data_IF_204554189719
#
_entry.id   IF_204554189719
#
_cell.length_a   1.000
_cell.length_b   1.000
_cell.length_c   1.000
_cell.angle_alpha   90.00
_cell.angle_beta   90.00
_cell.angle_gamma   90.00
#
_symmetry.space_group_name_H-M   'P 1'
#
loop_
_entity.id
_entity.type
_entity.pdbx_description
1 polymer ?
#
# COMPACT_ATOMS: atom_id res chain seq x y z
N UNK A 1 -13.58 -8.13 21.61
CA UNK A 1 -13.19 -6.67 21.81
C UNK A 1 -12.64 -6.21 22.89
N UNK A 2 -11.39 -5.91 21.98
CA UNK A 2 -9.70 -5.31 22.56
C UNK A 2 -10.30 -4.08 22.87
N UNK A 3 -9.34 -3.76 24.26
CA UNK A 3 -9.17 -2.59 24.75
C UNK A 3 -7.98 -2.48 25.47
N UNK A 4 -6.91 -1.77 25.36
CA UNK A 4 -5.40 -1.04 25.58
C UNK A 4 -4.73 -0.51 24.65
N UNK A 5 -3.13 -1.32 24.70
CA UNK A 5 -2.53 -1.28 23.70
C UNK A 5 -2.43 -2.94 23.16
N UNK A 6 -2.29 -2.40 21.34
CA UNK A 6 -2.06 -3.89 20.85
C UNK A 6 -2.40 -3.68 19.65
N UNK A 7 -2.27 -5.03 18.79
CA UNK A 7 -1.93 -5.17 17.24
C UNK A 7 -3.52 -5.17 16.47
N UNK A 8 -3.62 -3.51 16.26
CA UNK A 8 -5.05 -3.13 15.91
C UNK A 8 -4.86 -3.19 14.04
N UNK A 9 -5.53 -4.48 13.60
CA UNK A 9 -6.10 -4.55 12.00
C UNK A 9 -7.88 -4.40 11.97
N UNK A 10 -8.04 -3.12 11.38
CA UNK A 10 -9.44 -2.96 11.64
C UNK A 10 -9.66 -1.52 10.69
N UNK A 11 -10.58 -1.69 9.76
CA UNK A 11 -11.16 -0.56 8.98
C UNK A 11 -9.76 -0.59 8.11
N UNK A 12 -9.20 1.04 8.05
CA UNK A 12 -8.41 1.51 7.17
C UNK A 12 -7.13 1.58 7.80
N UNK A 13 -6.80 0.96 9.14
CA UNK A 13 -5.72 1.01 9.73
C UNK A 13 -4.57 -0.66 10.10
N UNK A 14 -3.55 -0.93 9.84
CA UNK A 14 -2.93 -2.23 9.76
C UNK A 14 -1.61 -1.87 10.86
N UNK A 15 -1.36 -3.15 11.61
CA UNK A 15 -0.34 -3.41 12.56
C UNK A 15 1.06 -3.85 11.18
N UNK A 16 0.92 -4.52 10.36
CA UNK A 16 1.91 -5.43 9.65
C UNK A 16 2.18 -4.48 8.40
N UNK A 17 3.50 -4.43 7.83
CA UNK A 17 4.02 -3.57 6.70
C UNK A 17 5.19 -4.41 6.40
N UNK A 18 4.88 -4.77 5.19
CA UNK A 18 5.67 -5.91 4.20
C UNK A 18 7.25 -5.09 4.38
N UNK A 19 7.78 -4.29 4.98
CA UNK A 19 8.92 -3.50 5.01
C UNK A 19 9.30 -3.21 6.77
N UNK A 20 8.45 -3.65 7.70
CA UNK A 20 9.03 -3.89 8.85
C UNK A 20 9.71 -5.12 9.38
N UNK A 21 10.32 -5.15 10.34
CA UNK A 21 10.40 -6.12 11.19
C UNK A 21 10.13 -6.63 12.39
N UNK A 22 9.63 -5.22 12.71
CA UNK A 22 8.21 -5.97 13.82
C UNK A 22 6.85 -5.12 13.61
N UNK A 23 5.63 -5.56 14.54
CA UNK A 23 4.15 -5.16 13.87
C UNK A 23 4.19 -3.67 14.64
N UNK A 24 3.52 -2.99 14.40
CA UNK A 24 3.33 -1.44 14.63
C UNK A 24 1.92 -1.78 16.21
N UNK A 25 2.27 -1.27 16.89
CA UNK A 25 0.78 -1.26 18.16
C UNK A 25 0.10 0.35 17.75
N UNK A 26 -1.25 -0.04 18.41
CA UNK A 26 -2.20 0.93 18.56
C UNK A 26 -2.29 1.11 19.90
N UNK A 27 -2.74 2.06 20.74
CA UNK A 27 -3.46 2.56 21.77
C UNK A 27 -5.05 2.91 21.99
N UNK A 28 -6.14 2.16 22.27
CA UNK A 28 -7.39 2.46 22.16
C UNK A 28 -8.09 1.00 22.34
N UNK A 29 -9.51 0.86 21.72
CA UNK A 29 -9.98 0.06 21.30
C UNK A 29 -10.57 -0.79 19.65
N UNK A 30 -10.61 -2.34 20.03
CA UNK A 30 -11.01 -2.73 18.44
C UNK A 30 -12.50 -3.67 18.74
N UNK A 31 -13.12 -3.68 17.51
CA UNK A 31 -14.35 -4.47 17.28
C UNK A 31 -14.48 -5.59 16.01
N UNK A 32 -14.22 -6.66 16.90
CA UNK A 32 -14.73 -7.46 15.58
C UNK A 32 -15.98 -8.12 15.39
N UNK A 33 -17.06 -8.55 14.80
CA UNK A 33 -18.01 -9.08 14.37
C UNK A 33 -18.02 -9.80 12.88
N UNK A 34 -18.49 -11.01 12.93
CA UNK A 34 -19.14 -11.77 12.31
C UNK A 34 -20.40 -12.10 11.85
N UNK A 35 -21.01 -11.63 10.92
CA UNK A 35 -22.96 -12.06 10.88
C UNK A 35 -22.71 -12.72 9.74
N UNK A 36 -23.31 -14.16 9.15
CA UNK A 36 -23.17 -14.74 8.12
C UNK A 36 -22.10 -14.45 7.35
N UNK A 37 -22.12 -14.43 6.27
CA UNK A 37 -21.04 -13.58 5.14
C UNK A 37 -20.16 -12.14 5.52
N UNK A 38 -20.50 -11.58 6.51
CA UNK A 38 -20.47 -10.46 6.69
C UNK A 38 -19.38 -10.18 7.95
N UNK A 39 -18.25 -9.79 7.90
CA UNK A 39 -17.29 -9.26 8.82
C UNK A 39 -16.97 -7.83 8.80
N UNK A 40 -17.55 -7.37 10.35
CA UNK A 40 -17.75 -5.73 10.32
C UNK A 40 -16.51 -5.99 11.69
N UNK A 41 -15.73 -4.81 11.29
CA UNK A 41 -14.44 -4.68 11.97
C UNK A 41 -14.22 -2.95 12.31
N UNK A 42 -14.25 -2.71 13.03
CA UNK A 42 -13.95 -0.98 13.72
C UNK A 42 -12.27 -1.11 14.65
N UNK A 43 -12.15 0.20 14.80
CA UNK A 43 -11.16 0.76 15.66
C UNK A 43 -11.69 2.23 16.07
N UNK A 44 -10.83 2.83 17.30
CA UNK A 44 -10.69 3.39 17.57
C UNK A 44 -9.61 3.69 18.52
N UNK A 45 -8.71 5.01 17.77
CA UNK A 45 -7.50 4.88 18.34
C UNK A 45 -6.91 6.29 19.10
N UNK A 46 -6.27 6.32 19.99
CA UNK A 46 -5.70 7.78 20.76
C UNK A 46 -4.16 7.75 20.47
N UNK A 47 -3.83 6.39 20.45
CA UNK A 47 -1.92 6.42 19.99
C UNK A 47 -1.98 5.68 19.09
N UNK A 48 0.03 5.56 18.75
CA UNK A 48 0.61 5.11 17.81
C UNK A 48 1.98 4.43 18.29
N UNK A 49 2.64 3.23 18.27
CA UNK A 49 3.62 2.76 18.37
C UNK A 49 4.10 2.17 16.98
N UNK A 50 5.59 3.34 16.20
CA UNK A 50 5.90 2.33 15.12
C UNK A 50 6.45 1.10 15.06
N UNK A 51 6.81 -0.17 14.55
CA UNK A 51 7.29 -1.44 14.67
C UNK A 51 8.76 -0.79 15.37
N UNK A 52 9.50 -0.04 14.72
CA UNK A 52 10.79 0.07 15.43
C UNK A 52 10.82 1.30 16.72
N UNK A 53 9.78 1.76 17.16
CA UNK A 53 9.27 2.23 18.38
C UNK A 53 9.21 1.60 19.44
N UNK A 54 10.16 2.40 20.85
CA UNK A 54 10.20 1.70 21.71
C UNK A 54 8.80 2.34 22.94
N UNK A 55 8.53 3.31 22.64
CA UNK A 55 7.45 4.14 23.15
C UNK A 55 5.63 4.13 22.08
N UNK A 56 4.79 4.19 22.96
CA UNK A 56 3.30 4.64 22.68
C UNK A 56 3.12 6.30 22.56
N UNK A 57 3.13 6.62 21.10
CA UNK A 57 3.33 8.20 21.19
C UNK A 57 2.18 8.70 21.17
N UNK A 58 2.02 9.78 20.15
CA UNK A 58 0.64 10.37 20.07
C UNK A 58 0.52 10.10 18.46
N UNK A 59 -1.01 10.72 17.76
CA UNK A 59 -1.18 10.37 16.77
C UNK A 59 -0.87 11.64 16.04
N UNK A 60 -0.33 11.69 14.89
CA UNK A 60 0.48 12.58 14.08
C UNK A 60 0.15 12.52 12.88
N UNK A 61 -0.50 13.59 12.19
CA UNK A 61 -0.59 14.38 10.78
C UNK A 61 0.83 13.90 10.30
N UNK A 62 1.13 13.55 9.06
CA UNK A 62 1.89 13.23 8.05
C UNK A 62 1.89 12.79 6.69
N UNK A 63 1.57 14.19 5.73
CA UNK A 63 1.31 13.81 4.83
C UNK A 63 1.93 12.81 3.49
N UNK A 64 3.48 13.00 4.19
CA UNK A 64 5.19 12.50 3.58
C UNK A 64 5.44 11.96 4.74
N UNK A 65 5.98 10.94 5.11
CA UNK A 65 6.72 9.91 5.54
C UNK A 65 7.97 10.33 6.31
N UNK A 66 8.48 10.74 5.23
CA UNK A 66 10.17 11.49 5.31
C UNK A 66 10.14 13.02 5.43
N UNK A 67 9.21 13.63 5.46
CA UNK A 67 9.44 15.20 5.81
C UNK A 67 9.65 14.88 7.23
N UNK A 68 10.62 16.45 7.24
CA UNK A 68 10.90 16.51 8.38
C UNK A 68 10.76 18.01 9.54
N UNK A 69 9.81 18.53 8.96
CA UNK A 69 9.10 19.47 9.78
C UNK A 69 8.04 19.03 10.52
N UNK A 70 8.08 19.33 11.83
CA UNK A 70 7.38 19.00 13.20
C UNK A 70 5.49 18.83 12.47
N UNK A 71 5.73 17.70 12.86
CA UNK A 71 4.05 17.02 12.40
C UNK A 71 3.28 17.56 13.88
N UNK A 72 1.86 17.86 12.94
CA UNK A 72 0.47 18.03 13.65
C UNK A 72 0.14 16.81 14.68
N UNK A 73 -0.57 16.89 15.90
CA UNK A 73 -0.82 15.63 16.38
C UNK A 73 -2.55 16.26 16.39
N UNK A 74 -3.44 14.83 16.22
CA UNK A 74 -4.62 14.70 16.22
C UNK A 74 -5.04 13.84 17.77
N UNK A 75 -6.11 13.69 18.40
CA UNK A 75 -6.28 13.28 19.59
C UNK A 75 -6.85 11.96 19.12
N UNK A 76 -7.35 11.38 17.94
CA UNK A 76 -8.07 9.92 17.36
C UNK A 76 -8.19 9.77 16.08
N UNK A 77 -7.76 8.66 16.13
CA UNK A 77 -8.12 8.26 14.71
C UNK A 77 -9.30 7.16 14.52
N UNK A 78 -10.44 7.11 14.15
CA UNK A 78 -11.62 6.02 14.06
C UNK A 78 -11.29 5.19 12.71
N UNK A 79 -12.19 4.40 12.57
CA UNK A 79 -12.12 3.55 11.12
C UNK A 79 -12.84 2.16 11.62
N UNK A 80 -13.37 1.98 10.04
CA UNK A 80 -14.23 0.64 10.30
C UNK A 80 -14.59 -0.03 8.48
N UNK A 81 -14.38 -1.33 8.91
CA UNK A 81 -15.13 -2.12 7.39
C UNK A 81 -16.25 -3.29 7.48
N UNK A 82 -16.37 -3.33 6.37
CA UNK A 82 -17.76 -3.82 6.24
C UNK A 82 -17.02 -4.84 4.98
N UNK A 83 -17.00 -6.14 5.11
CA UNK A 83 -16.18 -7.02 4.13
C UNK A 83 -17.67 -8.28 4.05
N UNK A 84 -17.97 -8.73 2.74
CA UNK A 84 -19.01 -9.84 2.22
C UNK A 84 -18.15 -10.16 1.58
N UNK A 85 -18.05 -11.75 1.78
CA UNK A 85 -17.63 -12.98 0.66
C UNK A 85 -18.94 -13.43 0.44
N UNK A 86 -19.09 -14.01 -0.90
CA UNK A 86 -19.73 -14.88 -1.92
C UNK A 86 -19.84 -15.60 -2.14
N UNK A 87 -19.96 -16.73 -1.66
CA UNK A 87 -19.23 -17.99 -1.88
C UNK A 87 -17.68 -17.84 -1.80
N UNK A 88 -16.85 -18.57 -2.48
CA UNK A 88 -15.59 -19.08 -2.41
C UNK A 88 -15.07 -17.73 -3.24
N UNK A 89 -15.79 -17.33 -4.23
CA UNK A 89 -15.18 -16.45 -5.78
C UNK A 89 -15.49 -15.19 -5.62
N UNK A 90 -16.53 -14.47 -4.85
CA UNK A 90 -16.84 -13.25 -5.15
C UNK A 90 -16.79 -12.36 -3.88
N UNK A 91 -16.62 -11.01 -4.19
CA UNK A 91 -16.98 -10.33 -3.07
C UNK A 91 -16.87 -8.99 -2.72
N UNK A 92 -17.41 -8.25 -1.54
CA UNK A 92 -16.40 -6.41 -1.77
C UNK A 92 -16.32 -6.29 -0.69
N UNK A 93 -15.60 -5.05 0.18
CA UNK A 93 -15.36 -4.56 1.05
C UNK A 93 -15.58 -2.96 1.32
N UNK A 94 -15.92 -2.19 1.87
CA UNK A 94 -16.21 -0.90 2.28
C UNK A 94 -15.43 -0.27 3.06
N UNK A 95 -14.46 0.64 3.56
CA UNK A 95 -14.28 0.95 4.49
C UNK A 95 -14.06 2.51 4.71
N UNK A 96 -13.68 3.34 6.13
CA UNK A 96 -13.91 4.38 6.70
C UNK A 96 -13.07 4.85 7.49
N UNK A 97 -12.37 5.87 7.46
CA UNK A 97 -11.65 6.45 8.54
C UNK A 97 -11.49 7.42 8.47
N UNK A 98 -11.07 8.09 10.27
CA UNK A 98 -10.73 9.64 10.36
C UNK A 98 -9.94 9.72 11.05
N UNK A 99 -8.95 10.68 10.88
CA UNK A 99 -8.49 11.25 11.76
C UNK A 99 -8.66 12.73 12.08
N UNK A 100 -8.68 13.03 13.30
CA UNK A 100 -9.85 14.10 13.84
C UNK A 100 -9.08 15.26 13.43
N UNK A 101 -10.08 16.23 12.46
CA UNK A 101 -9.44 17.46 11.98
C UNK A 101 -8.24 17.11 11.13
N UNK A 102 -7.95 16.12 10.66
CA UNK A 102 -6.67 16.06 9.38
C UNK A 102 -7.57 15.64 8.51
N UNK A 103 -8.10 14.79 8.37
CA UNK A 103 -8.02 13.48 7.01
C UNK A 103 -8.92 12.62 7.42
N UNK A 104 -10.21 12.23 6.00
CA UNK A 104 -10.99 11.44 6.15
C UNK A 104 -10.94 10.09 4.62
N UNK A 105 -10.50 9.00 5.01
CA UNK A 105 -10.61 7.81 3.76
C UNK A 105 -11.60 7.11 3.58
N UNK A 106 -11.61 7.14 2.43
CA UNK A 106 -12.85 6.18 2.27
C UNK A 106 -12.24 5.22 0.74
N UNK A 107 -12.49 4.20 1.28
CA UNK A 107 -12.27 2.72 0.35
C UNK A 107 -13.66 1.77 -0.48
N UNK A 108 -13.14 1.41 -1.39
CA UNK A 108 -14.10 0.00 -1.88
C UNK A 108 -13.49 -0.54 -2.72
N UNK A 109 -13.91 -1.81 -2.49
CA UNK A 109 -12.74 -2.88 -3.17
C UNK A 109 -14.02 -3.77 -3.37
N UNK A 110 -13.64 -4.37 -4.89
CA UNK A 110 -14.65 -5.73 -5.17
C UNK A 110 -13.95 -7.08 -6.02
N UNK A 111 -14.23 -8.07 -6.01
CA UNK A 111 -13.77 -9.48 -6.86
C UNK A 111 -13.99 -10.20 -7.16
N UNK A 112 -13.77 -10.88 -8.04
CA UNK A 112 -15.09 -11.91 -8.73
C UNK A 112 -13.58 -12.89 -8.92
N UNK A 113 -13.82 -14.03 -9.02
CA UNK A 113 -13.12 -14.95 -9.19
C UNK A 113 -14.24 -15.97 -10.17
N UNK A 114 -13.95 -16.48 -11.70
CA UNK A 114 -14.79 -17.39 -12.26
C UNK A 114 -14.21 -18.34 -13.12
N UNK A 115 -14.53 -19.41 -12.96
CA UNK A 115 -13.61 -20.71 -12.94
C UNK A 115 -14.20 -20.73 -14.99
N UNK A 116 -13.30 -21.29 -15.76
CA UNK A 116 -13.77 -21.12 -17.50
C UNK A 116 -13.39 -22.18 -17.71
N UNK A 117 -12.40 -22.98 -16.77
CA UNK A 117 -12.75 -24.37 -16.84
C UNK A 117 -11.88 -25.57 -16.13
N UNK A 118 -11.81 -26.28 -15.90
CA UNK A 118 -11.60 -27.26 -14.39
C UNK A 118 -9.98 -26.54 -13.96
N UNK A 119 -9.56 -26.11 -14.82
CA UNK A 119 -8.15 -26.02 -14.25
C UNK A 119 -7.76 -24.26 -14.42
N UNK A 120 -9.14 -23.47 -15.11
CA UNK A 120 -8.55 -21.80 -15.23
C UNK A 120 -9.73 -20.95 -14.63
N UNK A 121 -9.03 -19.91 -13.82
CA UNK A 121 -10.01 -18.73 -13.24
C UNK A 121 -9.62 -17.52 -14.13
N UNK A 122 -10.54 -16.92 -14.51
CA UNK A 122 -10.36 -15.56 -14.77
C UNK A 122 -10.66 -14.81 -13.17
N UNK A 123 -9.66 -13.64 -12.80
CA UNK A 123 -9.71 -13.48 -11.25
C UNK A 123 -9.65 -11.51 -12.25
N UNK A 124 -11.31 -11.07 -11.70
CA UNK A 124 -11.29 -9.38 -11.52
C UNK A 124 -11.22 -9.24 -10.18
N UNK A 125 -10.34 -7.74 -10.04
CA UNK A 125 -10.40 -6.92 -8.74
C UNK A 125 -10.21 -5.48 -9.36
N UNK A 126 -11.44 -4.92 -8.27
CA UNK A 126 -11.46 -3.51 -8.68
C UNK A 126 -11.09 -2.57 -7.09
N UNK A 127 -10.32 -1.32 -7.19
CA UNK A 127 -10.90 -0.75 -5.89
C UNK A 127 -10.87 0.88 -6.25
N UNK A 128 -11.25 1.64 -5.32
CA UNK A 128 -11.16 2.82 -5.02
C UNK A 128 -10.91 3.71 -3.84
N UNK A 129 -10.11 4.28 -3.57
CA UNK A 129 -9.39 5.41 -2.72
C UNK A 129 -9.89 6.23 -2.32
N UNK A 130 -10.45 7.34 -1.85
CA UNK A 130 -10.88 8.78 -1.58
C UNK A 130 -10.22 9.37 -0.51
N UNK A 131 -9.47 10.14 -0.39
CA UNK A 131 -8.74 11.23 0.73
C UNK A 131 -9.84 12.51 0.88
N UNK A 132 -9.86 13.03 1.69
CA UNK A 132 -11.08 14.17 2.01
C UNK A 132 -10.14 14.97 2.77
N UNK A 133 -9.99 16.27 3.28
CA UNK A 133 -9.44 17.27 3.82
C UNK A 133 -10.45 17.04 4.93
N UNK A 134 -9.88 17.29 6.17
CA UNK A 134 -11.25 17.47 7.22
C UNK A 134 -10.50 18.52 7.75
N UNK A 135 -11.22 19.20 8.76
CA UNK A 135 -11.48 19.78 9.96
C UNK A 135 -9.63 21.12 9.74
N UNK A 136 -9.58 21.77 10.76
CA UNK A 136 -8.41 22.67 11.16
C UNK A 136 -6.91 22.80 11.24
N UNK A 137 -7.07 21.25 11.35
CA UNK A 137 -5.70 20.86 11.44
C UNK A 137 -4.78 20.87 9.87
N UNK A 138 -5.72 20.30 8.60
CA UNK A 138 -5.36 20.22 7.60
C UNK A 138 -5.36 21.71 7.32
N UNK A 139 -6.27 22.33 6.95
CA UNK A 139 -6.14 24.15 7.11
C UNK A 139 -4.64 24.64 7.62
N UNK A 140 -4.18 24.39 8.87
CA UNK A 140 -2.95 24.59 9.15
C UNK A 140 -1.71 24.21 8.36
N UNK A 141 -1.54 22.73 7.62
CA UNK A 141 -0.46 22.03 7.22
C UNK A 141 -0.86 22.95 5.93
N UNK A 142 -2.05 23.28 5.02
CA UNK A 142 -2.38 23.46 3.84
C UNK A 142 -1.49 25.01 3.68
N UNK A 143 -1.74 25.60 4.94
CA UNK A 143 -1.38 27.35 4.88
C UNK A 143 0.29 27.00 4.92
N UNK A 144 0.78 26.01 5.90
CA UNK A 144 2.46 25.66 5.75
C UNK A 144 3.02 24.66 4.72
N UNK A 145 2.01 24.78 3.74
CA UNK A 145 2.47 23.95 2.35
C UNK A 145 3.05 22.73 2.61
N UNK A 146 2.45 21.64 3.58
CA UNK A 146 2.74 20.45 4.02
C UNK A 146 2.00 19.47 3.41
N UNK A 147 1.08 20.02 3.34
CA UNK A 147 -0.46 19.52 2.77
C UNK A 147 0.48 18.42 1.05
N UNK A 148 -0.32 17.15 0.82
CA UNK A 148 -0.04 16.34 -0.42
C UNK A 148 -1.11 16.53 -1.30
N UNK A 149 -2.42 17.34 -1.16
CA UNK A 149 -3.57 17.64 -2.19
C UNK A 149 -4.33 18.86 -1.25
N UNK A 150 -4.84 19.80 -2.20
CA UNK A 150 -5.52 20.55 -1.63
C UNK A 150 -6.83 20.08 -0.29
N UNK A 151 -8.03 19.62 -1.31
CA UNK A 151 -9.18 19.06 -0.87
C UNK A 151 -9.61 18.09 -0.97
N UNK A 152 -8.70 16.76 -2.16
CA UNK A 152 -9.21 15.15 -2.40
C UNK A 152 -7.99 15.16 -2.88
N UNK A 153 -7.73 13.57 -2.72
CA UNK A 153 -7.08 12.78 -3.47
C UNK A 153 -7.97 12.05 -3.67
N UNK A 154 -7.54 11.15 -4.98
CA UNK A 154 -8.31 9.98 -5.29
C UNK A 154 -7.32 8.73 -5.90
N UNK A 155 -7.42 7.37 -5.86
CA UNK A 155 -6.94 6.51 -6.49
C UNK A 155 -7.80 5.51 -6.59
N UNK A 156 -7.47 4.99 -8.30
CA UNK A 156 -8.74 4.23 -8.76
C UNK A 156 -7.48 2.86 -9.00
N UNK A 157 -8.29 1.65 -9.09
CA UNK A 157 -7.51 0.84 -10.00
C UNK A 157 -8.27 -0.78 -10.26
N UNK A 158 -7.08 -1.83 -10.76
CA UNK A 158 -8.05 -2.87 -11.37
C UNK A 158 -6.46 -3.67 -11.53
N UNK A 159 -7.43 -4.93 -11.60
CA UNK A 159 -6.36 -6.17 -11.25
C UNK A 159 -7.04 -7.06 -12.16
N UNK A 160 -6.63 -8.01 -13.48
CA UNK A 160 -7.25 -8.88 -13.99
C UNK A 160 -6.13 -9.76 -14.13
N UNK A 161 -6.93 -11.00 -13.72
CA UNK A 161 -5.19 -12.53 -13.52
C UNK A 161 -6.03 -13.68 -14.31
N UNK A 162 -5.14 -14.18 -15.33
CA UNK A 162 -5.75 -15.43 -15.64
C UNK A 162 -4.83 -16.81 -15.14
N UNK A 163 -5.66 -17.42 -14.55
CA UNK A 163 -4.93 -18.61 -13.61
C UNK A 163 -5.13 -19.71 -14.52
N UNK A 164 -4.07 -20.76 -14.96
CA UNK A 164 -4.05 -21.96 -15.24
C UNK A 164 -3.41 -22.39 -14.62
N UNK A 165 -4.20 -23.40 -13.86
CA UNK A 165 -2.98 -24.62 -13.08
C UNK A 165 -2.24 -24.11 -12.43
N UNK A 166 -1.12 -24.40 -12.35
CA UNK A 166 -0.13 -23.84 -11.22
C UNK A 166 1.05 -22.50 -11.53
N UNK A 167 0.63 -21.68 -12.91
CA UNK A 167 0.57 -20.02 -13.40
C UNK A 167 -0.33 -19.42 -13.32
N UNK A 168 0.09 -17.88 -13.05
CA UNK A 168 -0.78 -17.21 -13.30
C UNK A 168 -0.51 -15.74 -13.48
N UNK A 169 -0.65 -14.65 -14.61
CA UNK A 169 -0.69 -14.06 -15.66
C UNK A 169 -1.31 -12.82 -14.99
N UNK A 170 -0.83 -11.77 -14.47
CA UNK A 170 -1.75 -10.74 -13.91
C UNK A 170 -1.15 -9.52 -14.74
N UNK A 171 -2.35 -8.37 -15.27
CA UNK A 171 -2.61 -7.33 -15.83
C UNK A 171 -2.93 -6.31 -14.52
N UNK A 172 -2.56 -4.75 -13.82
CA UNK A 172 -2.29 -3.90 -13.34
C UNK A 172 -2.80 -2.86 -13.52
N UNK A 173 -3.81 -2.38 -13.32
CA UNK A 173 -3.49 -0.94 -13.55
C UNK A 173 -3.98 0.05 -12.26
N UNK A 174 -3.43 1.74 -12.28
CA UNK A 174 -4.01 2.22 -11.32
C UNK A 174 -3.65 4.09 -11.75
N UNK A 175 -4.22 4.40 -11.22
CA UNK A 175 -4.30 6.02 -11.76
C UNK A 175 -4.21 6.94 -10.53
N UNK A 176 -3.97 8.02 -10.04
CA UNK A 176 -3.98 8.51 -8.85
C UNK A 176 -4.24 10.56 -9.44
N UNK A 177 -5.14 10.94 -8.57
CA UNK A 177 -5.75 12.31 -8.98
C UNK A 177 -5.62 13.23 -7.83
N UNK A 178 -4.78 13.95 -7.30
CA UNK A 178 -4.45 14.41 -6.06
C UNK A 178 -3.95 16.08 -6.33
N UNK A 179 -5.13 17.00 -6.71
CA UNK A 179 -4.89 18.30 -7.12
C UNK A 179 -3.78 18.94 -6.57
N UNK A 180 -2.76 19.72 -6.42
CA UNK A 180 -2.32 21.12 -5.30
C UNK A 180 -1.70 21.90 -5.96
N UNK A 181 -2.40 22.90 -5.44
CA UNK A 181 -1.82 24.27 -5.51
C UNK A 181 -0.86 24.84 -4.94
N UNK A 182 0.28 24.10 -5.48
CA UNK A 182 1.72 24.16 -5.33
C UNK A 182 2.81 24.94 -6.03
N UNK A 183 3.41 25.84 -6.15
CA UNK A 183 4.65 26.24 -7.64
C UNK A 183 5.63 25.09 -7.30
N UNK A 184 5.70 24.74 -5.82
CA UNK A 184 7.12 23.81 -5.57
C UNK A 184 7.00 22.18 -5.33
N UNK A 185 5.43 21.86 -5.28
CA UNK A 185 5.03 20.35 -5.22
C UNK A 185 4.47 19.88 -6.17
N UNK A 186 4.55 18.76 -6.44
CA UNK A 186 3.50 18.26 -7.28
C UNK A 186 2.55 17.30 -5.83
N UNK A 187 1.15 17.32 -6.32
CA UNK A 187 0.16 16.47 -5.55
C UNK A 187 0.61 15.01 -5.42
N UNK A 188 0.02 14.24 -4.30
CA UNK A 188 0.37 13.35 -3.98
C UNK A 188 -0.85 12.41 -3.42
N UNK A 189 -1.48 11.33 -3.68
CA UNK A 189 -2.34 10.42 -2.61
C UNK A 189 -1.70 9.88 -0.97
N UNK A 190 -1.87 10.15 -0.33
CA UNK A 190 -1.27 10.02 1.00
C UNK A 190 -1.76 8.30 1.46
N UNK A 191 -0.67 7.65 1.85
CA UNK A 191 -0.87 6.48 2.12
C UNK A 191 -1.15 5.86 3.66
N UNK A 192 -0.87 7.10 4.66
CA UNK A 192 -1.47 6.76 6.09
C UNK A 192 -2.37 7.53 6.56
N UNK A 193 -2.65 7.65 7.93
CA UNK A 193 -3.22 8.91 8.51
C UNK A 193 -2.12 9.78 9.34
N UNK A 194 -0.82 9.62 8.61
CA UNK A 194 0.47 10.29 9.08
C UNK A 194 0.85 9.28 9.71
N UNK A 195 1.23 9.52 11.06
CA UNK A 195 1.96 8.07 11.81
C UNK A 195 1.45 6.89 11.63
N UNK A 196 0.13 6.83 12.05
CA UNK A 196 -0.67 5.86 12.00
C UNK A 196 -0.93 5.20 10.47
N UNK A 197 -0.51 4.15 10.40
CA UNK A 197 -0.09 2.93 9.42
C UNK A 197 -1.44 2.72 8.77
N UNK A 198 -1.97 3.25 7.64
CA UNK A 198 -2.49 3.29 7.04
C UNK A 198 -3.22 1.69 6.16
N UNK A 199 -3.99 0.96 6.35
CA UNK A 199 -4.27 -0.55 5.18
C UNK A 199 -4.37 0.22 3.82
N UNK A 200 -3.33 0.33 3.31
CA UNK A 200 -3.60 0.74 1.51
C UNK A 200 -2.53 -0.16 0.79
N UNK A 201 -3.30 -1.03 0.03
CA UNK A 201 -2.98 -2.02 -1.09
C UNK A 201 -3.30 -1.41 -2.48
N UNK A 202 -2.34 -1.21 -3.24
CA UNK A 202 -2.48 -0.39 -4.59
C UNK A 202 -2.48 -1.56 -5.40
N UNK A 203 -3.27 -1.79 -6.39
CA UNK A 203 -3.58 -2.45 -7.73
C UNK A 203 -1.66 -2.92 -8.67
N UNK A 204 -1.19 -1.36 -8.53
CA UNK A 204 -0.29 -1.86 -9.38
C UNK A 204 0.97 -0.75 -7.69
N UNK A 205 1.24 -1.82 -6.72
CA UNK A 205 2.12 -1.64 -6.06
C UNK A 205 3.89 -1.76 -5.80
N UNK A 206 4.53 -0.92 -6.05
CA UNK A 206 6.12 -1.05 -6.46
C UNK A 206 6.49 -1.93 -5.22
N UNK A 207 7.80 -2.38 -5.58
CA UNK A 207 8.85 -2.66 -4.33
C UNK A 207 9.85 -1.89 -3.88
N UNK A 208 9.96 -0.39 -4.51
CA UNK A 208 10.36 0.76 -4.24
C UNK A 208 9.68 1.77 -4.52
N UNK A 209 9.02 2.06 -5.49
CA UNK A 209 7.87 3.38 -5.66
C UNK A 209 6.57 3.28 -5.68
N UNK A 210 6.03 3.93 -5.14
CA UNK A 210 4.66 4.15 -4.56
C UNK A 210 3.90 4.34 -5.86
N UNK A 211 4.14 5.01 -6.75
CA UNK A 211 3.36 5.42 -8.03
C UNK A 211 2.15 6.15 -7.74
N UNK A 212 1.96 6.69 -7.34
CA UNK A 212 1.25 8.19 -6.23
C UNK A 212 0.76 9.22 -6.57
N UNK A 213 1.47 9.74 -7.16
CA UNK A 213 1.93 11.53 -7.72
C UNK A 213 0.50 11.70 -8.35
N UNK A 214 0.04 12.68 -8.61
CA UNK A 214 -1.37 13.43 -9.29
C UNK A 214 -0.71 13.40 -10.74
N UNK A 215 -2.23 13.00 -11.41
CA UNK A 215 -2.01 12.48 -12.77
C UNK A 215 -1.44 11.20 -12.94
N UNK A 216 -0.44 10.99 -12.12
CA UNK A 216 0.02 9.73 -12.86
C UNK A 216 -1.23 7.93 -13.20
N UNK A 217 -0.68 7.39 -14.24
CA UNK A 217 -0.92 6.51 -14.59
C UNK A 217 0.10 5.39 -14.92
N UNK A 218 0.07 4.43 -13.55
CA UNK A 218 0.80 3.42 -13.88
C UNK A 218 0.07 1.91 -13.73
N UNK A 219 1.15 1.16 -14.66
CA UNK A 219 0.41 -0.36 -14.90
C UNK A 219 1.83 -1.29 -14.12
N UNK A 220 1.20 -2.51 -14.43
CA UNK A 220 1.69 -3.79 -14.06
C UNK A 220 1.33 -5.00 -14.75
N UNK A 221 2.74 -5.21 -15.48
CA UNK A 221 2.72 -6.89 -15.42
C UNK A 221 3.06 -7.99 -14.79
N UNK A 222 2.88 -9.14 -14.55
CA UNK A 222 2.91 -9.88 -13.50
C UNK A 222 2.86 -11.92 -14.09
N UNK A 223 3.94 -12.12 -13.73
CA UNK A 223 3.85 -14.18 -13.79
C UNK A 223 4.38 -14.36 -12.57
N UNK A 224 3.60 -15.47 -11.83
CA UNK A 224 3.92 -16.14 -11.33
C UNK A 224 3.87 -17.56 -11.13
N UNK A 225 4.09 -18.49 -10.86
CA UNK A 225 5.00 -19.88 -10.50
C UNK A 225 4.79 -20.39 -9.00
N UNK A 226 3.48 -21.17 -8.96
CA UNK A 226 3.55 -22.27 -7.93
C UNK A 226 4.10 -23.36 -8.19
N UNK A 227 5.07 -23.93 -6.93
CA UNK A 227 6.26 -25.28 -7.87
C UNK A 227 5.31 -26.30 -6.84
N UNK A 228 4.11 -26.48 -6.89
CA UNK A 228 3.18 -27.50 -6.59
C UNK A 228 3.37 -28.98 -7.40
N UNK A 229 4.08 -28.64 -8.38
CA UNK A 229 3.87 -29.89 -9.61
C UNK A 229 5.27 -30.37 -9.52
N UNK A 230 5.98 -29.79 -8.44
CA UNK A 230 7.96 -29.80 -8.76
C UNK A 230 8.51 -30.17 -7.39
N UNK A 231 7.35 -31.34 -6.64
CA UNK A 231 7.93 -31.76 -5.35
C UNK A 231 7.94 -30.73 -3.88
N UNK A 232 7.96 -29.28 -4.36
CA UNK A 232 8.18 -28.20 -3.75
C UNK A 232 6.39 -27.52 -3.26
N UNK A 233 5.82 -28.10 -3.02
CA UNK A 233 4.45 -27.07 -2.72
C UNK A 233 5.37 -26.27 -1.17
N UNK A 234 4.43 -25.20 -1.73
CA UNK A 234 4.81 -23.84 -0.61
C UNK A 234 6.07 -23.31 -1.17
N UNK A 235 6.49 -23.23 -2.23
CA UNK A 235 7.53 -22.66 -3.22
C UNK A 235 7.05 -21.83 -4.56
N UNK A 236 6.77 -20.64 -4.08
CA UNK A 236 6.50 -19.69 -5.56
C UNK A 236 7.56 -18.50 -6.03
N UNK A 237 7.52 -18.45 -7.19
CA UNK A 237 8.24 -17.45 -7.97
C UNK A 237 7.38 -16.19 -8.80
N UNK A 238 8.10 -14.96 -8.37
CA UNK A 238 7.00 -14.16 -8.95
C UNK A 238 7.91 -12.90 -9.62
N UNK A 239 7.93 -12.93 -10.75
CA UNK A 239 8.47 -11.64 -11.58
C UNK A 239 7.28 -10.21 -12.14
N UNK A 240 7.47 -9.07 -11.57
CA UNK A 240 6.64 -7.89 -11.94
C UNK A 240 7.46 -7.12 -12.41
N UNK A 241 6.66 -6.46 -13.74
CA UNK A 241 7.14 -5.37 -14.41
C UNK A 241 6.11 -4.14 -14.02
N UNK A 242 6.75 -3.14 -13.00
CA UNK A 242 5.62 -2.38 -12.99
C UNK A 242 6.48 -0.78 -13.95
N UNK A 243 5.25 0.00 -14.72
CA UNK A 243 5.46 0.95 -15.57
C UNK A 243 5.07 2.29 -15.16
N UNK A 244 4.89 3.52 -15.13
CA UNK A 244 4.39 4.60 -15.30
C UNK A 244 4.95 5.60 -16.40
N UNK A 245 3.92 6.62 -16.47
CA UNK A 245 4.07 7.88 -17.25
C UNK A 245 3.72 9.20 -15.76
N UNK A 246 4.53 9.95 -16.04
CA UNK A 246 3.47 11.19 -14.59
C UNK A 246 4.23 12.22 -14.88
N UNK A 247 3.43 13.24 -14.67
CA UNK A 247 3.78 14.37 -14.72
C UNK A 247 4.75 14.91 -13.22
N UNK A 248 6.11 15.19 -13.68
CA UNK A 248 6.84 15.85 -12.47
C UNK A 248 7.80 17.21 -12.96
N UNK A 249 8.05 17.75 -12.01
CA UNK A 249 8.62 19.30 -11.99
C UNK A 249 10.29 18.92 -12.63
N UNK A 250 10.68 19.29 -13.56
CA UNK A 250 12.00 19.23 -14.18
C UNK A 250 12.71 20.24 -13.88
N UNK A 251 13.93 19.78 -12.58
CA UNK A 251 14.99 20.50 -12.59
C UNK A 251 15.95 21.27 -13.88
N UNK A 252 15.49 20.61 -15.15
CA UNK A 252 16.51 21.20 -16.21
C UNK A 252 15.79 22.33 -16.80
N UNK A 253 14.32 22.37 -16.96
CA UNK A 253 13.74 23.75 -17.37
C UNK A 253 12.29 24.03 -16.11
N UNK A 254 12.92 23.64 -15.29
CA UNK A 254 12.01 24.36 -14.35
C UNK A 254 10.66 24.46 -14.49
N UNK A 255 9.76 23.77 -15.62
CA UNK A 255 8.83 23.60 -15.83
C UNK A 255 7.97 22.02 -15.25
N UNK A 256 7.02 21.84 -15.69
CA UNK A 256 6.63 20.58 -15.61
C UNK A 256 6.21 19.85 -16.65
N UNK A 257 6.87 18.40 -16.74
CA UNK A 257 7.04 18.00 -18.07
C UNK A 257 6.79 16.11 -17.47
N UNK A 258 6.29 15.78 -18.41
CA UNK A 258 6.29 14.01 -18.50
C UNK A 258 7.42 13.03 -17.94
N UNK A 259 8.02 12.68 -17.11
CA UNK A 259 8.56 11.75 -17.32
C UNK A 259 7.77 10.07 -17.04
N UNK A 260 8.96 9.33 -17.16
CA UNK A 260 8.68 7.90 -17.13
C UNK A 260 9.42 6.90 -16.15
N UNK A 261 9.23 6.40 -15.48
CA UNK A 261 9.30 5.17 -14.44
C UNK A 261 8.92 3.76 -14.85
N UNK A 262 9.81 3.03 -14.28
CA UNK A 262 9.99 1.68 -14.48
C UNK A 262 10.49 1.15 -13.73
N UNK A 263 10.14 -0.45 -13.34
CA UNK A 263 10.00 -0.88 -11.86
C UNK A 263 10.49 -2.56 -11.82
N UNK A 264 11.38 -3.30 -12.05
CA UNK A 264 11.18 -5.22 -12.16
C UNK A 264 11.13 -5.14 -10.63
N UNK A 265 10.22 -6.20 -9.92
CA UNK A 265 10.48 -6.91 -8.69
C UNK A 265 10.42 -8.24 -8.94
N UNK A 266 11.58 -8.83 -8.43
CA UNK A 266 11.34 -10.73 -8.44
C UNK A 266 11.39 -10.93 -6.89
N UNK A 267 10.28 -11.87 -6.23
CA UNK A 267 9.90 -12.19 -5.58
C UNK A 267 10.03 -14.04 -5.39
N UNK A 268 10.62 -14.21 -4.57
CA UNK A 268 10.74 -15.98 -4.18
C UNK A 268 9.93 -15.90 -2.64
N UNK A 269 9.08 -16.72 -2.64
CA UNK A 269 8.37 -17.37 -0.79
C UNK A 269 8.41 -18.88 -1.05
N UNK A 270 9.06 -19.27 0.23
CA UNK A 270 8.85 -20.70 0.49
C UNK A 270 8.85 -20.75 1.95
N UNK A 271 7.28 -21.49 2.38
CA UNK A 271 6.91 -22.12 3.25
C UNK A 271 7.01 -23.69 3.04
N UNK A 272 8.15 -24.24 3.62
CA UNK A 272 8.05 -25.56 3.44
C UNK A 272 6.79 -26.12 4.25
N UNK A 273 6.10 -27.31 3.94
CA UNK A 273 4.54 -27.88 4.33
C UNK A 273 4.95 -29.34 5.37
N UNK A 274 6.14 -29.47 5.34
CA UNK A 274 6.65 -30.69 5.40
C UNK A 274 7.96 -30.76 6.00
N UNK A 275 8.30 -31.83 7.20
CA UNK A 275 9.44 -32.11 7.44
C UNK A 275 10.56 -31.57 8.34
N UNK A 276 11.35 -31.57 9.01
CA UNK A 276 12.16 -30.53 10.08
C UNK A 276 12.02 -29.35 9.77
N UNK A 277 12.05 -28.74 8.80
CA UNK A 277 11.78 -27.31 8.57
C UNK A 277 10.26 -26.86 8.54
N UNK A 278 9.32 -27.81 8.31
CA UNK A 278 7.73 -27.21 8.85
C UNK A 278 8.33 -26.08 9.55
N UNK A 279 7.29 -25.09 9.27
CA UNK A 279 6.81 -23.85 9.77
C UNK A 279 7.97 -22.65 9.69
N UNK A 280 9.07 -22.86 9.07
CA UNK A 280 10.01 -22.60 8.53
C UNK A 280 9.25 -21.12 7.42
N UNK A 281 9.40 -20.17 7.24
CA UNK A 281 9.32 -19.92 5.58
C UNK A 281 10.93 -18.73 5.91
N UNK A 282 11.15 -18.55 4.39
CA UNK A 282 11.64 -17.49 3.41
C UNK A 282 10.89 -16.55 2.48
N UNK A 283 11.33 -15.25 2.50
CA UNK A 283 10.85 -14.90 1.61
C UNK A 283 11.69 -13.67 1.33
N UNK A 284 12.03 -13.31 0.25
CA UNK A 284 13.04 -13.12 -0.95
C UNK A 284 12.37 -11.39 -1.80
N UNK A 285 12.71 -10.64 -2.00
CA UNK A 285 12.46 -9.47 -2.79
C UNK A 285 13.48 -8.31 -3.17
N UNK A 286 13.67 -8.89 -4.27
CA UNK A 286 14.77 -8.08 -5.41
C UNK A 286 13.63 -6.87 -6.48
N UNK A 287 14.40 -5.71 -5.94
CA UNK A 287 14.08 -4.34 -6.63
C UNK A 287 14.81 -3.57 -7.22
N UNK A 288 14.35 -3.22 -8.79
CA UNK A 288 15.30 -2.51 -9.59
C UNK A 288 13.77 -1.77 -10.09
N UNK A 289 14.51 0.08 -9.47
CA UNK A 289 14.05 1.07 -10.06
C UNK A 289 14.54 1.73 -10.81
N UNK A 290 13.96 2.21 -11.88
CA UNK A 290 14.84 3.19 -12.92
C UNK A 290 14.10 4.20 -13.27
N UNK A 291 13.94 5.31 -12.54
CA UNK A 291 13.05 6.61 -13.30
C UNK A 291 13.72 7.58 -14.54
N UNK A 292 13.35 8.12 -15.14
CA UNK A 292 13.94 8.94 -15.87
C UNK A 292 14.41 10.10 -15.49
N UNK A 293 15.41 11.31 -15.85
CA UNK A 293 15.87 12.58 -15.46
C UNK A 293 14.50 13.22 -15.58
N UNK A 294 13.59 13.46 -15.21
CA UNK A 294 12.53 14.52 -15.51
C UNK A 294 11.82 13.46 -13.99
N UNK A 295 11.48 12.41 -14.08
CA UNK A 295 10.69 11.70 -12.71
C UNK A 295 11.61 12.41 -11.79
N UNK A 296 13.10 11.57 -12.07
CA UNK A 296 14.36 11.74 -10.92
C UNK A 296 14.45 13.43 -10.42
N UNK A 297 14.22 14.42 -11.52
CA UNK A 297 14.50 15.54 -10.71
C UNK A 297 16.26 15.72 -10.91
N UNK A 298 16.94 15.38 -11.78
CA UNK A 298 17.94 15.23 -11.94
C UNK A 298 18.72 16.46 -13.05
N UNK A 299 19.64 17.15 -12.44
CA UNK A 299 20.57 18.54 -12.92
C UNK A 299 21.13 17.92 -14.17
N UNK A 300 21.35 18.97 -14.87
CA UNK A 300 22.10 18.87 -16.23
C UNK A 300 23.65 17.94 -16.37
N UNK A 301 24.56 17.86 -14.77
CA UNK A 301 25.18 17.75 -14.65
C UNK A 301 25.09 16.24 -13.81
N UNK A 302 24.29 16.07 -13.63
CA UNK A 302 24.19 14.50 -12.87
C UNK A 302 24.48 13.50 -13.38
N UNK A 303 25.02 12.41 -13.00
CA UNK A 303 24.95 11.34 -13.80
C UNK A 303 23.74 10.24 -13.66
N UNK A 304 23.24 10.02 -15.16
CA UNK A 304 21.95 9.70 -15.43
C UNK A 304 21.33 8.36 -14.44
N UNK A 305 22.10 7.60 -14.07
CA UNK A 305 21.80 6.76 -12.91
C UNK A 305 21.65 7.17 -11.49
N UNK A 306 21.74 8.28 -11.07
CA UNK A 306 22.07 9.04 -9.81
C UNK A 306 20.69 8.43 -9.18
N UNK A 307 19.51 8.42 -9.43
CA UNK A 307 18.57 8.48 -8.85
C UNK A 307 17.69 6.60 -9.40
N UNK A 308 19.21 5.80 -9.97
CA UNK A 308 18.61 4.37 -9.56
C UNK A 308 18.29 3.82 -8.13
N UNK A 309 17.93 3.18 -7.90
CA UNK A 309 17.61 1.84 -6.48
C UNK A 309 17.51 0.76 -7.21
N UNK A 310 18.47 0.01 -6.01
CA UNK A 310 18.00 -1.74 -6.05
C UNK A 310 18.07 -1.72 -4.72
N UNK A 311 17.20 -2.90 -4.18
CA UNK A 311 16.46 -2.82 -3.02
C UNK A 311 16.39 -4.21 -3.09
N UNK A 312 17.05 -4.85 -2.27
CA UNK A 312 17.58 -6.43 -1.48
C UNK A 312 16.71 -6.96 -0.16
N UNK A 313 15.76 -7.80 -0.15
CA UNK A 313 15.18 -7.79 1.24
C UNK A 313 15.19 -9.63 1.28
N UNK A 314 15.49 -10.06 2.24
CA UNK A 314 15.56 -11.23 2.93
C UNK A 314 14.56 -11.43 4.01
N UNK A 315 13.65 -12.05 4.09
CA UNK A 315 12.99 -12.28 5.11
C UNK A 315 13.26 -13.67 5.31
N UNK A 316 13.32 -14.48 7.01
CA UNK A 316 13.69 -15.97 7.48
C UNK A 316 13.37 -15.75 8.77
N UNK A 317 12.30 -16.37 8.73
CA UNK A 317 11.44 -16.67 10.24
C UNK A 317 11.08 -18.30 10.39
N UNK A 318 10.55 -18.59 11.76
CA UNK A 318 9.76 -19.91 12.32
C UNK A 318 9.42 -19.42 13.05
N UNK A 319 7.81 -20.18 12.91
CA UNK A 319 6.48 -20.15 13.77
C UNK A 319 6.82 -21.07 14.79
N UNK A 320 6.19 -21.30 16.25
CA UNK A 320 5.98 -22.32 16.79
C UNK A 320 4.86 -21.85 17.78
N UNK A 321 4.48 -22.85 18.03
CA UNK A 321 3.55 -22.94 19.66
C UNK A 321 4.11 -23.10 20.90
N UNK A 322 3.71 -22.20 21.92
CA UNK A 322 4.21 -22.31 23.15
C UNK A 322 3.30 -22.94 24.27
#
# INVERSE_FOLDING_TARGET
MWIGDGFYTAGLISTADENDALLSSYRGFMVRQKYQDYRIRGAFVTGFMAGNGSDMGNLEGKTDYYDIEPSITYDYLYTADVKRTIGDDAGFQIAYGEAKDYLRRYMTNAWVRVPVGTQTNIYAFGQYYYNHSAGHLWDIDREAGMVSFDQYASNIGYILALEHDAWKVQYGYMKTHAPLENESKLGSFSYGFGNAKGYMKTTVGGGYAGFRRDGQEAMSVAAIYDFRNFDMPGLDIRYIYNWSDSIAKSKLTGGLDYGKEYEHVIKVNYEPKSGMFEDWYVNYKHVFYRPDATVASLSQDDPQNKADKTTIKLIVGYNFTL
#
